data_IF_722131567844
#
_entry.id   IF_722131567844
#
_cell.length_a   1.000
_cell.length_b   1.000
_cell.length_c   1.000
_cell.angle_alpha   90.00
_cell.angle_beta   90.00
_cell.angle_gamma   90.00
#
_symmetry.space_group_name_H-M   'P 1'
#
loop_
_entity.id
_entity.type
_entity.pdbx_description
1 polymer ?
#
# COMPACT_ATOMS: atom_id res chain seq x y z
N UNK A 1 -40.38 -3.35 11.77
CA UNK A 1 -40.16 -4.66 11.48
C UNK A 1 -38.57 -3.98 10.08
N UNK A 2 -37.56 -3.08 11.16
CA UNK A 2 -36.37 -2.44 9.89
C UNK A 2 -35.21 -2.55 10.48
N UNK A 3 -34.84 -3.80 11.66
CA UNK A 3 -33.70 -3.56 12.13
C UNK A 3 -33.10 -5.13 11.09
N UNK A 4 -34.08 -5.69 10.68
CA UNK A 4 -33.59 -7.29 10.00
C UNK A 4 -32.79 -6.91 8.62
N UNK A 5 -33.44 -5.76 7.78
CA UNK A 5 -32.91 -5.75 6.59
C UNK A 5 -31.42 -4.52 6.82
N UNK A 6 -31.24 -3.99 7.62
CA UNK A 6 -30.05 -3.12 8.00
C UNK A 6 -28.86 -3.80 8.07
N UNK A 7 -29.52 -4.60 9.41
CA UNK A 7 -28.64 -5.64 10.12
C UNK A 7 -27.53 -6.59 8.60
N UNK A 8 -28.40 -6.83 7.55
CA UNK A 8 -28.46 -7.84 6.91
C UNK A 8 -27.17 -6.84 5.35
N UNK A 9 -27.75 -5.38 5.49
CA UNK A 9 -27.12 -4.46 4.38
C UNK A 9 -25.85 -4.51 4.93
N UNK A 10 -25.65 -4.45 6.60
CA UNK A 10 -24.28 -4.05 6.93
C UNK A 10 -23.19 -5.10 6.52
N UNK A 11 -23.70 -6.25 6.95
CA UNK A 11 -23.60 -7.59 6.88
C UNK A 11 -22.77 -8.06 5.23
N UNK A 12 -23.22 -7.86 4.12
CA UNK A 12 -23.18 -8.07 2.92
C UNK A 12 -22.01 -7.20 2.80
N UNK A 13 -21.90 -5.84 2.91
CA UNK A 13 -21.33 -4.87 2.61
C UNK A 13 -19.82 -5.12 3.16
N UNK A 14 -19.80 -5.37 4.46
CA UNK A 14 -18.44 -5.96 5.70
C UNK A 14 -18.09 -6.97 4.59
N UNK A 15 -18.62 -8.32 4.29
CA UNK A 15 -18.05 -8.86 3.52
C UNK A 15 -17.29 -8.79 1.58
N UNK A 16 -18.04 -7.85 1.28
CA UNK A 16 -17.61 -7.11 -0.03
C UNK A 16 -16.49 -6.18 0.46
N UNK A 17 -16.41 -5.81 1.38
CA UNK A 17 -15.32 -4.82 1.54
C UNK A 17 -13.98 -5.46 2.36
N UNK A 18 -14.65 -6.53 3.15
CA UNK A 18 -13.37 -7.80 3.01
C UNK A 18 -12.76 -8.16 1.99
N UNK A 19 -13.57 -8.67 0.84
CA UNK A 19 -13.47 -9.07 -0.48
C UNK A 19 -12.34 -8.48 -1.29
N UNK A 20 -12.70 -7.13 -1.33
CA UNK A 20 -12.04 -5.87 -1.79
C UNK A 20 -10.71 -5.99 -1.11
N UNK A 21 -10.44 -5.53 -0.01
CA UNK A 21 -9.29 -5.70 0.70
C UNK A 21 -8.33 -6.75 0.46
N UNK A 22 -8.76 -8.30 0.21
CA UNK A 22 -7.97 -9.32 0.13
C UNK A 22 -7.87 -9.07 -1.20
N UNK A 23 -8.73 -8.72 -2.22
CA UNK A 23 -8.07 -8.71 -3.97
C UNK A 23 -7.05 -7.58 -3.75
N UNK A 24 -7.37 -6.71 -3.17
CA UNK A 24 -5.95 -5.77 -3.25
C UNK A 24 -4.46 -6.35 -2.70
N UNK A 25 -4.86 -7.00 -1.46
CA UNK A 25 -3.66 -7.56 -0.74
C UNK A 25 -3.22 -9.01 -2.18
N UNK A 26 -3.36 -9.42 -2.86
CA UNK A 26 -3.26 -10.37 -3.56
C UNK A 26 -2.62 -9.57 -4.93
N UNK A 27 -3.18 -8.63 -5.43
CA UNK A 27 -2.75 -7.71 -6.24
C UNK A 27 -1.35 -6.91 -5.85
N UNK A 28 -1.31 -6.67 -4.98
CA UNK A 28 -0.03 -6.04 -4.11
C UNK A 28 0.81 -6.76 -4.33
N UNK A 29 0.79 -8.01 -3.79
CA UNK A 29 1.57 -9.48 -3.33
C UNK A 29 2.05 -9.64 -4.57
N UNK A 30 1.70 -9.70 -6.23
CA UNK A 30 1.73 -10.36 -7.26
C UNK A 30 2.72 -9.00 -8.18
N UNK A 31 2.03 -7.74 -7.82
CA UNK A 31 3.19 -7.02 -8.28
C UNK A 31 2.51 -5.87 -8.74
N UNK A 32 1.15 -5.88 -8.88
CA UNK A 32 -0.01 -4.74 -9.44
C UNK A 32 0.00 -3.37 -8.33
N UNK A 33 -0.45 -2.47 -9.03
CA UNK A 33 -0.75 -1.04 -8.43
C UNK A 33 -2.09 -1.49 -8.40
N UNK A 34 -3.20 -0.75 -7.42
CA UNK A 34 -4.53 -1.02 -7.17
C UNK A 34 -4.78 0.16 -6.54
N UNK A 35 -5.54 1.04 -7.11
CA UNK A 35 -6.44 1.82 -6.06
C UNK A 35 -7.15 1.51 -4.92
N UNK A 36 -6.85 2.17 -3.49
CA UNK A 36 -7.85 1.77 -2.67
C UNK A 36 -8.61 2.66 -2.19
N UNK A 37 -8.98 3.53 -3.21
CA UNK A 37 -10.16 4.63 -2.64
C UNK A 37 -11.17 4.75 -2.27
N UNK A 38 -12.02 3.31 -2.85
CA UNK A 38 -13.20 3.18 -3.04
C UNK A 38 -13.30 2.16 -1.89
N UNK A 39 -12.30 1.12 -1.32
CA UNK A 39 -11.67 0.50 -0.18
C UNK A 39 -12.14 1.51 1.35
N UNK A 40 -11.40 2.63 1.03
CA UNK A 40 -11.08 3.61 2.19
C UNK A 40 -12.57 4.23 2.11
N UNK A 41 -13.66 4.89 1.01
CA UNK A 41 -14.77 5.66 0.78
C UNK A 41 -15.61 3.96 1.58
N UNK A 42 -15.39 2.88 1.03
CA UNK A 42 -16.15 1.70 1.77
C UNK A 42 -16.27 1.84 3.13
N UNK A 43 -15.07 1.56 3.52
CA UNK A 43 -15.08 1.38 5.27
C UNK A 43 -15.11 2.90 5.70
N UNK A 44 -14.95 4.01 5.29
CA UNK A 44 -15.78 5.11 6.12
C UNK A 44 -17.10 4.93 6.24
N UNK A 45 -17.98 4.95 5.74
CA UNK A 45 -19.19 4.69 5.26
C UNK A 45 -20.00 3.67 6.60
N UNK A 46 -19.43 2.29 6.58
CA UNK A 46 -19.82 1.42 7.04
C UNK A 46 -19.27 1.59 8.56
N UNK A 47 -18.40 2.37 8.94
CA UNK A 47 -17.90 2.78 10.45
C UNK A 47 -19.06 3.34 10.47
N UNK A 48 -19.43 4.41 10.04
CA UNK A 48 -20.84 5.42 9.96
C UNK A 48 -21.99 5.07 10.78
N UNK A 49 -22.16 4.08 9.63
CA UNK A 49 -23.44 3.03 9.65
C UNK A 49 -23.95 1.85 11.26
N UNK A 50 -22.40 1.34 11.58
CA UNK A 50 -22.35 0.81 12.35
C UNK A 50 -22.34 1.66 13.67
N UNK A 51 -21.62 2.88 14.18
CA UNK A 51 -21.87 3.52 14.97
C UNK A 51 -23.17 4.57 14.79
N UNK A 52 -23.74 4.27 13.89
CA UNK A 52 -25.14 5.01 14.26
C UNK A 52 -25.84 3.69 15.15
N UNK A 53 -25.47 2.22 14.75
CA UNK A 53 -26.45 1.36 15.83
C UNK A 53 -26.49 1.26 17.12
N UNK A 54 -27.55 0.71 18.29
CA UNK A 54 -27.56 0.69 18.95
C UNK A 54 -25.68 -0.08 19.81
N UNK A 55 -25.43 0.37 20.46
CA UNK A 55 -24.18 -0.36 21.40
C UNK A 55 -24.64 -1.80 21.21
N UNK A 56 -25.68 -2.51 21.74
CA UNK A 56 -25.84 -4.36 21.71
C UNK A 56 -25.28 -4.51 20.07
N UNK A 57 -25.84 -4.36 19.43
CA UNK A 57 -26.16 -4.60 17.94
C UNK A 57 -24.52 -4.51 17.05
N UNK A 58 -24.00 -2.82 17.68
CA UNK A 58 -22.64 -2.81 17.19
C UNK A 58 -21.34 -3.55 17.58
N UNK A 59 -21.57 -4.21 18.91
CA UNK A 59 -20.81 -4.96 19.23
C UNK A 59 -20.71 -6.52 18.57
N UNK A 60 -21.40 -6.40 18.43
CA UNK A 60 -21.47 -8.38 17.24
C UNK A 60 -20.87 -8.09 16.14
N UNK A 61 -20.36 -6.39 15.50
CA UNK A 61 -19.35 -6.37 14.10
C UNK A 61 -18.41 -6.02 14.81
N UNK A 62 -18.01 -5.93 16.01
CA UNK A 62 -16.43 -5.35 16.31
C UNK A 62 -15.45 -6.97 15.73
N UNK A 63 -15.87 -7.74 15.79
CA UNK A 63 -14.72 -8.98 15.28
C UNK A 63 -14.47 -8.44 13.90
N UNK A 64 -14.89 -8.41 13.29
CA UNK A 64 -15.10 -7.98 11.64
C UNK A 64 -14.56 -6.40 11.59
N UNK A 65 -14.77 -5.60 12.21
CA UNK A 65 -13.99 -3.83 11.76
C UNK A 65 -12.52 -4.41 12.50
N UNK A 66 -12.29 -5.48 12.89
CA UNK A 66 -10.93 -5.61 13.77
C UNK A 66 -10.22 -6.37 12.29
N UNK A 67 -10.68 -7.33 11.73
CA UNK A 67 -10.44 -7.86 10.76
C UNK A 67 -10.20 -6.93 9.32
N UNK A 68 -10.90 -6.36 9.29
CA UNK A 68 -10.45 -5.29 8.46
C UNK A 68 -9.37 -3.92 8.66
N UNK A 69 -9.02 -3.81 9.84
CA UNK A 69 -8.54 -2.73 10.52
C UNK A 69 -6.97 -3.90 10.04
N UNK A 70 -7.12 -4.78 9.97
CA UNK A 70 -5.47 -5.70 10.15
C UNK A 70 -5.24 -5.77 8.97
N UNK A 71 -6.37 -5.95 7.75
CA UNK A 71 -6.16 -5.96 6.24
C UNK A 71 -5.58 -4.60 5.83
N UNK A 72 -5.91 -3.43 6.16
CA UNK A 72 -5.59 -2.27 5.87
C UNK A 72 -4.28 -2.00 6.18
N UNK A 73 -3.66 -2.67 7.46
CA UNK A 73 -2.43 -2.49 8.24
C UNK A 73 -1.81 -3.30 7.40
N UNK A 74 -2.12 -4.45 7.01
CA UNK A 74 -1.18 -5.55 6.07
C UNK A 74 -1.09 -5.00 4.61
N UNK A 75 -1.91 -4.51 3.98
CA UNK A 75 -2.16 -3.49 2.66
C UNK A 75 -0.90 -2.43 2.56
N UNK A 76 -1.03 -0.96 3.86
CA UNK A 76 -0.32 -0.43 4.29
C UNK A 76 1.06 -0.56 4.35
N UNK A 77 1.80 -1.96 5.06
CA UNK A 77 2.78 -2.29 5.12
C UNK A 77 3.60 -2.92 3.91
N UNK A 78 2.79 -3.48 2.92
CA UNK A 78 3.12 -3.83 1.64
C UNK A 78 3.19 -2.94 1.02
N UNK A 79 2.94 -1.70 0.88
CA UNK A 79 3.23 -0.60 0.31
C UNK A 79 4.15 0.00 0.23
N UNK A 80 4.09 0.40 1.82
CA UNK A 80 5.67 0.90 2.56
C UNK A 80 6.62 0.34 2.42
N UNK A 81 7.09 -1.24 2.43
CA UNK A 81 8.15 -1.91 1.98
C UNK A 81 8.23 -1.56 0.46
N UNK A 82 7.38 -1.92 -0.38
CA UNK A 82 7.50 -1.67 -1.96
C UNK A 82 8.23 0.42 -2.01
N UNK A 83 7.78 0.62 -1.67
CA UNK A 83 8.41 2.36 -1.48
C UNK A 83 9.90 2.20 -1.14
N UNK A 84 9.71 1.75 0.21
CA UNK A 84 11.55 1.35 0.61
C UNK A 84 12.44 0.56 -0.67
N UNK A 85 12.00 -0.44 -1.07
CA UNK A 85 12.58 -1.36 -2.38
C UNK A 85 13.15 -0.38 -3.17
N UNK A 86 11.95 0.36 -3.86
CA UNK A 86 12.35 1.71 -5.08
C UNK A 86 12.87 2.83 -4.56
N UNK A 87 12.76 3.00 -3.69
CA UNK A 87 14.17 4.36 -2.94
C UNK A 87 15.38 3.68 -2.57
N UNK A 88 15.62 2.44 -2.14
CA UNK A 88 16.74 1.40 -2.12
C UNK A 88 17.26 1.29 -3.80
N UNK A 89 16.79 1.03 -4.74
CA UNK A 89 17.19 0.82 -6.25
C UNK A 89 17.33 2.13 -6.84
N UNK A 90 16.66 3.23 -6.87
CA UNK A 90 16.72 4.60 -7.22
C UNK A 90 18.23 4.92 -6.73
N UNK A 91 18.94 4.92 -5.33
CA UNK A 91 20.18 5.17 -4.63
C UNK A 91 20.84 4.19 -5.20
N UNK A 92 20.94 3.21 -5.76
CA UNK A 92 21.95 2.28 -6.24
C UNK A 92 21.95 2.91 -7.92
N UNK A 93 20.89 2.52 -8.34
CA UNK A 93 21.00 3.67 -9.77
C UNK A 93 22.17 4.85 -9.73
N UNK A 94 21.68 5.91 -9.15
CA UNK A 94 22.78 6.99 -8.56
C UNK A 94 24.13 6.67 -8.21
N UNK A 95 24.38 5.50 -7.62
CA UNK A 95 25.73 5.26 -7.33
C UNK A 95 26.11 4.94 -8.43
N UNK A 96 25.49 4.03 -9.29
CA UNK A 96 25.90 3.33 -10.34
C UNK A 96 26.57 4.84 -11.57
N UNK A 97 25.20 5.75 -11.23
CA UNK A 97 25.60 6.87 -12.58
C UNK A 97 27.00 7.73 -11.85
N UNK A 98 27.50 7.25 -11.10
CA UNK A 98 28.45 7.93 -10.12
C UNK A 98 30.22 7.42 -10.57
N UNK A 99 29.73 6.35 -10.33
CA UNK A 99 30.46 5.78 -10.46
C UNK A 99 31.42 5.61 -12.07
N UNK A 100 30.41 5.56 -13.07
CA UNK A 100 30.74 5.56 -14.48
C UNK A 100 30.80 6.80 -14.84
N UNK A 101 30.70 7.97 -14.34
CA UNK A 101 31.35 9.42 -14.07
C UNK A 101 32.51 8.83 -13.83
N UNK A 102 32.69 8.50 -13.07
CA UNK A 102 34.19 8.54 -12.01
C UNK A 102 35.30 8.10 -13.00
N UNK A 103 35.04 6.76 -13.75
CA UNK A 103 35.82 5.69 -14.62
C UNK A 103 36.20 6.68 -15.41
N UNK A 104 34.89 7.25 -15.89
CA UNK A 104 35.19 7.99 -17.44
C UNK A 104 36.25 9.40 -17.49
N UNK A 105 35.78 10.10 -16.17
CA UNK A 105 36.89 11.58 -16.05
C UNK A 105 37.92 10.66 -15.80
N UNK A 106 38.41 9.31 -14.97
CA UNK A 106 39.55 8.66 -14.52
C UNK A 106 40.48 8.79 -16.21
N UNK A 107 39.76 8.27 -16.88
CA UNK A 107 40.07 7.41 -18.39
C UNK A 107 40.41 8.52 -19.35
N UNK A 108 40.10 9.96 -18.95
CA UNK A 108 40.22 11.31 -19.57
C UNK A 108 41.58 11.67 -19.48
N UNK A 109 41.95 11.82 -18.23
CA UNK A 109 43.18 12.09 -17.93
C UNK A 109 44.44 11.82 -17.97
N UNK A 110 44.24 11.10 -18.53
CA UNK A 110 45.96 9.91 -18.57
C UNK A 110 46.20 10.45 -20.18
N UNK A 111 46.57 11.46 -21.05
CA UNK A 111 47.10 12.45 -21.58
C UNK A 111 47.35 13.44 -21.91
N UNK A 112 48.33 13.61 -20.94
CA UNK A 112 49.21 14.85 -21.20
C UNK A 112 50.31 14.13 -21.30
N UNK A 113 51.34 13.95 -22.35
CA UNK A 113 52.73 13.82 -23.41
C UNK A 113 53.40 14.67 -21.97
N UNK A 114 54.21 14.69 -21.36
CA UNK A 114 55.33 15.15 -20.93
C UNK A 114 56.25 14.69 -21.95
N UNK A 115 56.73 15.83 -22.79
CA UNK A 115 57.65 15.55 -24.08
C UNK A 115 58.62 16.78 -24.71
N UNK A 116 59.93 17.43 -23.55
CA UNK A 116 60.55 18.29 -24.54
C UNK A 116 60.29 19.78 -24.37
N UNK A 117 61.23 20.86 -24.62
CA UNK A 117 62.72 20.33 -24.90
C UNK A 117 63.00 21.76 -23.57
#
# INVERSE_FOLDING_TARGET
>A
MTASSTDSAIDTRLDDLLAEARGIENALAAGHEQDATELETGIQNICTDIAALPRESARTYLPRLQDLTDALDRISGTMRGRLDGLSAELKQHGARKTAVRAYGKAGSTSSTPTGRR
#
